data_IF_418384591734
#
_entry.id   IF_418384591734
#
_cell.length_a   1.000
_cell.length_b   1.000
_cell.length_c   1.000
_cell.angle_alpha   90.00
_cell.angle_beta   90.00
_cell.angle_gamma   90.00
#
_symmetry.space_group_name_H-M   'P 1'
#
loop_
_entity.id
_entity.type
_entity.pdbx_description
1 polymer ?
#
# COMPACT_ATOMS: atom_id res chain seq x y z
N UNK A 1 -1.69 14.30 15.83
CA UNK A 1 -2.07 13.59 15.52
C UNK A 1 -2.81 13.69 13.49
N UNK A 2 -1.94 14.54 12.81
CA UNK A 2 -2.17 14.84 11.47
C UNK A 2 -2.25 14.20 10.40
N UNK A 3 -1.42 12.83 10.52
CA UNK A 3 -1.36 11.83 9.21
C UNK A 3 -1.64 10.18 9.06
N UNK A 4 -3.00 10.49 9.15
CA UNK A 4 -3.49 8.84 9.14
C UNK A 4 -4.35 8.13 8.04
N UNK A 5 -4.16 7.60 7.10
CA UNK A 5 -5.32 7.24 6.08
C UNK A 5 -5.37 5.34 6.52
N UNK A 6 -6.55 4.78 6.24
CA UNK A 6 -6.66 3.69 6.78
C UNK A 6 -7.94 3.48 5.29
N UNK A 7 -7.72 2.34 5.08
CA UNK A 7 -8.47 1.67 3.53
C UNK A 7 -8.56 0.28 3.56
N UNK A 8 -9.81 -0.16 3.54
CA UNK A 8 -10.23 -1.70 3.67
C UNK A 8 -10.93 -1.71 2.14
N UNK A 9 -10.82 -3.34 2.35
CA UNK A 9 -11.26 -4.04 1.25
C UNK A 9 -10.07 -3.88 0.05
N UNK A 10 -8.79 -4.19 0.61
CA UNK A 10 -7.38 -4.41 -0.06
C UNK A 10 -7.27 -5.85 -0.18
N UNK A 11 -6.73 -6.27 -1.49
CA UNK A 11 -6.08 -7.75 -1.54
C UNK A 11 -4.24 -7.27 -1.77
N UNK A 12 -3.61 -7.94 -1.03
CA UNK A 12 -2.37 -8.08 -1.52
C UNK A 12 -1.60 -9.35 -2.00
N UNK A 13 -0.45 -9.05 -2.61
CA UNK A 13 0.29 -10.32 -2.74
C UNK A 13 1.65 -9.45 -2.91
N UNK A 14 2.36 -10.60 -2.25
CA UNK A 14 4.02 -10.36 -1.97
C UNK A 14 4.45 -11.61 -2.78
N UNK A 15 5.86 -11.50 -3.50
CA UNK A 15 6.10 -12.26 -4.11
C UNK A 15 5.42 -13.63 -4.83
N UNK A 16 4.55 -13.79 -5.33
CA UNK A 16 3.67 -13.96 -6.18
C UNK A 16 2.35 -14.98 -5.40
N UNK A 17 2.64 -14.81 -4.08
CA UNK A 17 1.94 -15.15 -2.86
C UNK A 17 0.71 -14.02 -2.73
N UNK A 18 -0.50 -14.57 -3.02
CA UNK A 18 -1.30 -13.85 -2.94
C UNK A 18 -2.01 -13.74 -1.54
N UNK A 19 -1.60 -12.64 -0.83
CA UNK A 19 -1.84 -12.42 0.74
C UNK A 19 -3.20 -12.01 0.67
N UNK A 20 -4.53 -12.56 1.65
CA UNK A 20 -6.16 -12.72 1.83
C UNK A 20 -6.21 -10.99 2.00
N UNK A 21 -7.56 -11.09 1.90
CA UNK A 21 -8.28 -9.39 1.24
C UNK A 21 -8.15 -8.68 3.18
N UNK A 22 -7.96 -7.73 3.33
CA UNK A 22 -7.22 -6.87 4.41
C UNK A 22 -7.70 -5.63 4.07
N UNK A 23 -6.58 -4.45 5.04
CA UNK A 23 -6.83 -3.08 5.42
C UNK A 23 -5.04 -2.92 5.07
N UNK A 24 -5.50 -1.53 4.77
CA UNK A 24 -3.99 -0.67 4.50
C UNK A 24 -4.41 0.37 5.09
N UNK A 25 -3.35 0.35 6.26
CA UNK A 25 -2.78 1.87 7.28
C UNK A 25 -1.81 2.57 6.94
N UNK A 26 -1.90 3.80 6.33
CA UNK A 26 -0.28 4.40 5.99
C UNK A 26 -1.07 5.83 6.46
N UNK A 27 0.32 5.78 7.27
CA UNK A 27 0.76 6.64 8.49
C UNK A 27 2.24 7.31 7.87
N UNK A 28 2.47 8.53 8.13
CA UNK A 28 3.69 9.42 8.01
C UNK A 28 5.06 8.50 8.52
N UNK A 29 4.97 7.58 9.06
CA UNK A 29 6.26 6.81 9.54
C UNK A 29 6.45 5.63 8.66
N UNK A 30 5.08 4.49 8.81
CA UNK A 30 5.27 3.08 8.47
C UNK A 30 3.70 3.12 7.78
N UNK A 31 4.04 1.97 6.52
CA UNK A 31 2.68 1.74 6.43
C UNK A 31 2.46 0.43 7.06
N UNK A 32 1.49 -0.28 7.29
CA UNK A 32 0.98 -1.15 8.02
C UNK A 32 0.07 -2.01 7.02
N UNK A 33 -0.20 -3.04 6.66
CA UNK A 33 -1.14 -3.94 6.04
C UNK A 33 -1.64 -5.03 7.00
N UNK A 34 -2.67 -5.72 7.45
CA UNK A 34 -3.14 -6.14 8.39
C UNK A 34 -4.08 -7.22 7.51
N UNK A 35 -4.32 -8.28 7.36
CA UNK A 35 -5.79 -9.39 7.39
C UNK A 35 -5.75 -10.31 8.56
N UNK A 36 -7.03 -11.40 8.51
CA UNK A 36 -7.03 -12.65 9.58
C UNK A 36 -5.48 -12.82 9.55
N UNK A 37 -4.50 -13.61 8.96
CA UNK A 37 -3.77 -14.05 9.42
C UNK A 37 -2.58 -13.57 9.38
N UNK A 38 -1.99 -12.37 8.80
CA UNK A 38 -0.99 -11.55 8.18
C UNK A 38 -0.83 -10.26 8.91
N UNK A 39 0.07 -9.90 9.55
CA UNK A 39 0.54 -8.63 9.28
C UNK A 39 1.39 -7.90 9.43
N UNK A 40 1.80 -7.09 8.84
CA UNK A 40 2.79 -6.50 8.24
C UNK A 40 3.23 -5.08 8.09
N UNK A 41 4.07 -5.07 8.14
CA UNK A 41 4.59 -3.21 8.82
C UNK A 41 6.10 -2.86 7.95
N UNK A 42 5.95 -1.63 7.41
CA UNK A 42 7.36 -1.67 6.80
C UNK A 42 7.69 0.53 7.05
N UNK A 43 8.62 0.57 7.36
CA UNK A 43 9.01 1.83 7.63
C UNK A 43 8.28 2.69 6.13
N UNK A 44 8.41 3.57 6.13
CA UNK A 44 8.03 4.36 5.64
C UNK A 44 9.30 4.71 4.22
N UNK A 45 10.59 5.39 4.53
CA UNK A 45 11.21 5.43 4.59
C UNK A 45 12.26 4.23 3.64
N UNK A 46 11.80 2.85 3.69
CA UNK A 46 11.91 2.11 2.79
C UNK A 46 10.75 1.06 1.73
N UNK A 47 9.49 2.39 2.09
CA UNK A 47 8.47 1.96 1.10
C UNK A 47 8.98 2.73 -0.34
N UNK A 48 8.94 2.46 -1.57
CA UNK A 48 9.08 2.84 -2.87
C UNK A 48 7.59 2.36 -3.51
N UNK A 49 6.73 3.49 -3.56
CA UNK A 49 5.71 3.58 -3.92
C UNK A 49 5.71 3.41 -5.95
N UNK A 50 5.11 2.73 -6.30
CA UNK A 50 4.63 3.22 -7.91
C UNK A 50 3.15 2.98 -8.29
N UNK A 51 2.58 3.77 -8.78
CA UNK A 51 1.37 3.83 -8.98
C UNK A 51 1.02 2.86 -10.38
N UNK A 52 0.51 2.01 -10.65
CA UNK A 52 0.47 1.24 -11.89
C UNK A 52 -0.71 1.72 -13.27
N UNK A 53 -0.43 2.11 -13.70
CA UNK A 53 -1.54 2.48 -14.56
C UNK A 53 -1.91 1.10 -15.47
N UNK A 54 -3.06 0.36 -14.50
CA UNK A 54 -3.51 -0.73 -15.82
C UNK A 54 -4.48 -0.49 -16.49
N UNK A 55 -3.99 -1.41 -17.85
CA UNK A 55 -4.80 -0.84 -19.00
C UNK A 55 -5.60 -1.36 -19.17
N UNK A 56 -6.40 -1.94 -18.42
CA UNK A 56 -8.09 -2.84 -18.18
C UNK A 56 -8.72 -2.90 -17.38
N UNK A 57 -10.03 -2.99 -17.43
CA UNK A 57 -11.20 -2.32 -17.00
C UNK A 57 -11.84 -2.99 -15.59
N UNK A 58 -10.37 -3.92 -15.09
CA UNK A 58 -10.28 -4.43 -13.52
C UNK A 58 -9.01 -3.80 -13.11
N UNK A 59 -8.97 -2.43 -13.08
CA UNK A 59 -7.24 -2.63 -13.08
C UNK A 59 -7.18 -1.02 -11.65
N UNK A 60 -7.41 -1.61 -10.70
CA UNK A 60 -7.33 -0.56 -9.47
C UNK A 60 -5.94 -0.72 -8.92
N UNK A 61 -4.44 -0.55 -9.11
CA UNK A 61 -3.44 -1.46 -8.85
C UNK A 61 -2.52 -0.32 -7.99
N UNK A 62 -1.88 -0.93 -7.24
CA UNK A 62 -0.64 -0.26 -6.66
C UNK A 62 0.43 -1.40 -6.64
N UNK A 63 1.54 -0.84 -7.02
CA UNK A 63 2.91 -1.41 -6.99
C UNK A 63 3.61 -1.43 -5.99
N UNK A 64 4.14 -1.98 -4.77
CA UNK A 64 4.79 -0.77 -3.43
C UNK A 64 5.96 -2.33 -3.17
N UNK A 65 7.68 -1.19 -3.54
CA UNK A 65 8.57 -2.42 -3.34
C UNK A 65 8.82 -1.90 -1.86
N UNK A 66 9.02 -2.97 -0.54
CA UNK A 66 9.78 -3.04 0.19
C UNK A 66 11.09 -2.67 0.48
N UNK A 67 11.81 -2.17 0.84
CA UNK A 67 13.19 -2.18 0.51
C UNK A 67 14.04 -3.36 1.73
N UNK A 68 13.60 -3.52 2.83
CA UNK A 68 13.87 -4.45 3.37
C UNK A 68 14.45 -5.50 3.28
N UNK A 69 14.03 -6.36 1.66
CA UNK A 69 14.38 -7.34 1.66
C UNK A 69 13.91 -7.04 -0.46
N UNK A 70 13.76 -6.41 -1.09
CA UNK A 70 13.02 -6.00 -2.17
C UNK A 70 12.17 -6.68 -2.49
N UNK A 71 11.34 -6.55 -1.71
CA UNK A 71 9.95 -7.78 -1.85
C UNK A 71 8.75 -6.83 -2.32
N UNK A 72 8.33 -7.20 -3.57
CA UNK A 72 7.03 -6.66 -4.36
C UNK A 72 5.89 -7.33 -3.86
N UNK A 73 5.11 -6.43 -3.10
CA UNK A 73 4.25 -6.35 -2.79
C UNK A 73 2.79 -5.19 -3.66
N UNK A 74 2.15 -6.59 -4.17
CA UNK A 74 1.09 -5.98 -5.11
C UNK A 74 0.06 -5.44 -4.06
N UNK A 75 -0.52 -4.02 -4.15
CA UNK A 75 -1.74 -4.13 -3.64
C UNK A 75 -3.39 -3.41 -4.77
N UNK A 76 -4.42 -4.65 -4.86
CA UNK A 76 -5.33 -4.63 -5.60
C UNK A 76 -6.48 -3.91 -4.75
N UNK A 77 -6.95 -3.34 -5.11
CA UNK A 77 -8.45 -2.16 -4.52
C UNK A 77 -9.51 -2.62 -4.72
N UNK A 78 -10.42 -2.85 -4.10
CA UNK A 78 -11.57 -2.61 -4.99
C UNK A 78 -12.18 -2.05 -5.54
N UNK A 79 -12.15 -0.58 -5.00
CA UNK A 79 -12.87 1.26 -5.70
C UNK A 79 -11.51 1.67 -6.65
N UNK A 80 -11.98 3.00 -7.24
CA UNK A 80 -10.82 3.61 -7.53
C UNK A 80 -10.46 4.81 -6.48
N UNK A 81 -11.88 4.65 -6.20
CA UNK A 81 -11.31 5.97 -4.68
C UNK A 81 -10.91 5.63 -3.57
N UNK A 82 -10.49 4.21 -3.22
CA UNK A 82 -9.38 3.76 -2.02
C UNK A 82 -8.39 3.97 -2.74
N UNK A 83 -7.99 3.19 -3.85
CA UNK A 83 -6.90 3.47 -4.98
C UNK A 83 -6.12 5.11 -4.61
N UNK A 84 -7.12 5.60 -5.14
CA UNK A 84 -6.63 7.18 -4.85
C UNK A 84 -6.47 7.99 -4.14
N UNK A 85 -6.97 7.32 -2.72
CA UNK A 85 -6.57 7.81 -1.40
C UNK A 85 -5.38 6.97 -0.46
N UNK A 86 -5.31 6.19 -1.08
CA UNK A 86 -4.17 5.23 -0.70
C UNK A 86 -2.67 5.70 -1.43
N UNK A 87 -2.57 6.44 -2.59
CA UNK A 87 -1.81 6.71 -3.47
C UNK A 87 -1.64 8.18 -2.93
N UNK A 88 -2.93 9.05 -2.50
CA UNK A 88 -2.33 10.19 -2.09
C UNK A 88 -1.47 10.24 -0.44
N UNK A 89 -1.94 9.16 0.21
CA UNK A 89 -1.37 8.83 1.50
C UNK A 89 -0.31 8.61 1.65
N UNK A 90 0.32 7.65 1.15
CA UNK A 90 1.80 7.38 1.03
C UNK A 90 2.55 8.48 0.37
N UNK A 91 2.09 8.95 -0.72
CA UNK A 91 2.82 9.85 -1.58
C UNK A 91 3.19 11.50 -0.39
N UNK A 92 1.97 11.57 -0.23
CA UNK A 92 2.11 12.55 1.19
C UNK A 92 3.23 12.16 2.36
N UNK A 93 3.00 11.14 2.51
CA UNK A 93 3.94 10.27 3.73
C UNK A 93 5.16 10.38 3.47
N UNK A 94 5.89 9.58 2.30
CA UNK A 94 6.44 9.87 1.35
C UNK A 94 7.65 11.35 1.46
N UNK A 95 6.49 12.19 0.94
CA UNK A 95 6.84 13.72 0.54
C UNK A 95 7.51 14.43 2.41
N UNK A 96 6.83 13.77 3.27
CA UNK A 96 6.44 14.04 4.98
C UNK A 96 8.33 13.75 5.53
N UNK A 97 8.05 12.31 5.37
CA UNK A 97 9.53 12.02 5.84
C UNK A 97 11.01 12.06 5.39
N UNK A 98 10.90 12.93 4.15
CA UNK A 98 11.93 13.14 3.02
C UNK A 98 12.51 14.57 3.92
N UNK A 99 11.61 14.93 4.61
CA UNK A 99 11.57 16.60 5.24
C UNK A 99 12.13 16.38 6.54
#
# INVERSE_FOLDING_TARGET
EKSKAEVSGVTISEDARQLRNGRLLVTTHRLIFWSKKLCVAAKMSDVRAVPEKSKGLFGQRISLTLGVAKRKVRVDFSNKKDRDVAIKAISDALREESR
#
